data_IF_343355250881
#
_entry.id   IF_343355250881
#
_cell.length_a   1.000
_cell.length_b   1.000
_cell.length_c   1.000
_cell.angle_alpha   90.00
_cell.angle_beta   90.00
_cell.angle_gamma   90.00
#
_symmetry.space_group_name_H-M   'P 1'
#
loop_
_entity.id
_entity.type
_entity.pdbx_description
1 polymer ?
#
# COMPACT_ATOMS: atom_id res chain seq x y z
N UNK A 1 -9.46 24.39 1.05
CA UNK A 1 -9.62 24.29 2.90
C UNK A 1 -9.43 22.83 2.79
N UNK A 2 -8.38 22.35 3.29
CA UNK A 2 -8.59 20.52 3.91
C UNK A 2 -8.87 20.80 4.67
N UNK A 3 -10.09 19.96 4.83
CA UNK A 3 -10.80 19.39 5.90
C UNK A 3 -9.83 18.54 6.94
N UNK A 4 -9.80 18.37 8.16
CA UNK A 4 -9.02 17.84 8.98
C UNK A 4 -9.24 16.28 8.92
N UNK A 5 -8.66 15.50 9.23
CA UNK A 5 -8.92 13.92 8.96
C UNK A 5 -9.28 13.93 10.96
N UNK A 6 -10.57 13.64 10.77
CA UNK A 6 -11.50 13.28 12.03
C UNK A 6 -11.59 12.13 12.44
N UNK A 7 -11.67 11.52 13.60
CA UNK A 7 -11.74 10.36 14.01
C UNK A 7 -12.47 9.11 13.25
N UNK A 8 -13.89 9.97 12.92
CA UNK A 8 -15.07 8.82 12.33
C UNK A 8 -14.60 8.63 10.91
N UNK A 9 -13.82 9.06 9.66
CA UNK A 9 -13.08 8.90 8.71
C UNK A 9 -13.02 7.24 8.61
N UNK A 10 -12.52 6.74 9.82
CA UNK A 10 -12.16 5.16 9.88
C UNK A 10 -13.25 3.97 9.38
N UNK A 11 -14.18 5.30 9.46
CA UNK A 11 -15.67 3.75 8.87
C UNK A 11 -16.42 4.02 7.42
N UNK A 12 -15.73 4.56 6.76
CA UNK A 12 -16.27 5.10 5.42
C UNK A 12 -15.43 5.30 4.42
N UNK A 13 -13.97 4.62 4.12
CA UNK A 13 -13.32 4.49 3.00
C UNK A 13 -12.18 5.14 2.68
N UNK A 14 -11.99 6.06 3.60
CA UNK A 14 -10.78 6.34 3.79
C UNK A 14 -9.48 5.86 4.66
N UNK A 15 -9.61 4.79 4.69
CA UNK A 15 -8.53 4.33 6.54
C UNK A 15 -7.22 4.13 5.69
N UNK A 16 -7.00 3.91 4.13
CA UNK A 16 -5.75 3.94 3.83
C UNK A 16 -4.82 4.84 4.29
N UNK A 17 -5.26 6.37 3.85
CA UNK A 17 -4.35 7.30 4.39
C UNK A 17 -4.47 7.28 5.65
N UNK A 18 -4.80 7.28 6.53
CA UNK A 18 -4.64 6.77 8.46
C UNK A 18 -3.44 5.65 8.19
N UNK A 19 -3.53 4.53 8.01
CA UNK A 19 -2.92 3.41 7.48
C UNK A 19 -1.52 3.93 6.69
N UNK A 20 -1.19 4.49 5.76
CA UNK A 20 -0.55 5.05 5.44
C UNK A 20 0.72 5.71 6.07
N UNK A 21 -0.50 7.09 6.80
CA UNK A 21 0.36 8.49 7.97
C UNK A 21 1.40 7.18 8.92
N UNK A 22 0.26 6.23 9.49
CA UNK A 22 0.93 5.73 10.64
C UNK A 22 2.02 4.58 10.42
N UNK A 23 2.32 4.13 9.26
CA UNK A 23 3.37 3.19 8.82
C UNK A 23 4.13 3.89 7.75
N UNK A 24 4.17 5.02 7.85
CA UNK A 24 4.53 5.47 6.87
C UNK A 24 6.58 5.69 6.76
N UNK A 25 6.45 5.00 7.86
CA UNK A 25 8.53 4.62 8.17
C UNK A 25 8.71 3.22 7.81
N UNK A 26 7.60 2.46 8.25
CA UNK A 26 7.82 1.12 7.96
C UNK A 26 7.51 0.55 6.44
N UNK A 27 6.74 1.60 5.72
CA UNK A 27 6.55 1.38 4.47
C UNK A 27 8.01 1.66 3.76
N UNK A 28 8.04 2.82 3.93
CA UNK A 28 9.64 3.64 3.11
C UNK A 28 10.89 2.85 3.97
N UNK A 29 11.00 2.63 4.60
CA UNK A 29 11.66 1.20 4.90
C UNK A 29 12.24 0.06 4.13
N UNK A 30 11.22 -0.75 3.79
CA UNK A 30 10.95 -1.75 2.94
C UNK A 30 10.73 -0.98 1.56
N UNK A 31 10.24 -0.14 1.30
CA UNK A 31 10.43 0.62 -0.17
C UNK A 31 11.66 0.55 -0.79
N UNK A 32 12.68 1.15 0.58
CA UNK A 32 14.11 1.53 0.52
C UNK A 32 14.95 0.38 0.30
N UNK A 33 14.68 -0.48 1.07
CA UNK A 33 15.74 -1.58 1.17
C UNK A 33 15.46 -2.15 0.33
N UNK A 34 14.07 -2.71 -0.25
CA UNK A 34 13.87 -3.18 -1.83
C UNK A 34 14.69 -2.81 -2.95
N UNK A 35 14.30 -1.20 -2.54
CA UNK A 35 15.48 -0.83 -4.10
C UNK A 35 16.46 -0.65 -3.99
N UNK A 36 17.64 -0.59 -3.15
CA UNK A 36 18.50 -1.03 -3.08
C UNK A 36 19.00 -2.15 -3.21
N UNK A 37 18.31 -3.10 -2.96
CA UNK A 37 18.71 -4.49 -3.24
C UNK A 37 18.69 -5.21 -4.67
N UNK A 38 17.29 -4.61 -5.39
CA UNK A 38 16.44 -4.88 -6.41
C UNK A 38 16.12 -4.21 -7.18
N UNK A 39 16.36 -3.13 -7.33
CA UNK A 39 16.24 -1.96 -7.95
C UNK A 39 14.52 -1.44 -8.05
N UNK A 40 13.89 -1.18 -8.96
CA UNK A 40 12.82 -0.60 -8.86
C UNK A 40 11.69 -1.76 -8.84
N UNK A 41 10.90 -1.76 -8.57
CA UNK A 41 9.55 -2.55 -7.68
C UNK A 41 8.62 -1.70 -7.28
N UNK A 42 7.53 -2.47 -6.66
CA UNK A 42 6.66 -1.91 -5.81
C UNK A 42 6.75 -2.13 -3.99
N UNK A 43 5.76 -1.82 -3.30
CA UNK A 43 5.71 -2.12 -1.86
C UNK A 43 4.58 -2.52 -1.81
N UNK A 44 3.63 -4.02 -1.33
CA UNK A 44 2.66 -4.30 -1.24
C UNK A 44 2.19 -4.11 0.32
N UNK A 45 1.24 -3.60 0.60
CA UNK A 45 0.25 -3.88 2.15
C UNK A 45 -0.82 -4.82 2.21
N UNK A 46 -1.13 -6.45 2.69
CA UNK A 46 -1.17 -6.81 3.10
C UNK A 46 -2.04 -6.80 4.33
N UNK A 47 -3.53 -6.49 4.39
CA UNK A 47 -4.31 -6.24 5.97
C UNK A 47 -4.64 -7.96 6.27
N UNK A 48 -4.62 -8.84 6.80
CA UNK A 48 -4.87 -9.75 7.14
C UNK A 48 -6.29 -9.77 8.17
N UNK A 49 -6.41 -8.66 9.17
CA UNK A 49 -7.44 -8.47 9.71
C UNK A 49 -8.95 -7.94 8.60
N UNK A 50 -9.95 -7.82 9.19
CA UNK A 50 -11.16 -7.66 8.39
C UNK A 50 -11.14 -6.38 8.81
N UNK A 51 -11.48 -4.94 8.18
CA UNK A 51 -11.81 -3.72 8.47
C UNK A 51 -13.19 -3.48 9.18
N UNK A 52 -13.19 -3.58 10.40
CA UNK A 52 -14.74 -3.24 10.85
C UNK A 52 -14.62 -2.15 11.22
N UNK A 53 -16.04 -1.61 10.87
CA UNK A 53 -16.15 0.25 10.89
C UNK A 53 -16.12 0.43 12.63
N UNK A 54 -15.91 -0.03 13.67
CA UNK A 54 -15.20 0.09 14.69
C UNK A 54 -13.97 0.46 15.14
N UNK A 55 -12.99 0.02 13.90
CA UNK A 55 -11.71 -0.12 14.46
C UNK A 55 -11.06 1.50 14.82
N UNK A 56 -10.36 1.45 16.03
CA UNK A 56 -9.54 3.06 16.04
C UNK A 56 -7.87 2.89 15.43
N UNK A 57 -8.30 3.50 14.63
CA UNK A 57 -6.92 3.55 13.87
C UNK A 57 -5.28 3.96 14.68
N UNK A 58 -5.74 4.96 15.72
CA UNK A 58 -4.94 5.27 16.77
C UNK A 58 -4.59 4.67 17.94
N UNK A 59 -4.97 3.33 18.13
CA UNK A 59 -5.16 2.21 19.45
C UNK A 59 -4.80 1.13 18.77
N UNK A 60 -5.97 0.58 17.90
CA UNK A 60 -5.89 -0.54 17.34
C UNK A 60 -4.41 -0.87 16.61
N UNK A 61 -3.82 -1.80 17.04
CA UNK A 61 -2.48 -2.83 16.51
C UNK A 61 -3.13 -3.58 15.17
N UNK A 62 -3.25 -3.23 13.63
CA UNK A 62 -3.33 -3.80 12.92
C UNK A 62 -2.35 -4.82 12.41
N UNK A 63 -2.83 -6.55 12.22
CA UNK A 63 -1.46 -7.08 11.27
C UNK A 63 -1.92 -6.87 10.03
N UNK A 64 -0.40 -6.81 9.24
CA UNK A 64 -0.33 -5.98 8.50
C UNK A 64 1.04 -6.59 7.80
N UNK A 65 0.90 -7.64 6.80
CA UNK A 65 2.08 -7.69 6.06
C UNK A 65 2.53 -7.10 5.03
N UNK A 66 4.03 -6.49 4.53
CA UNK A 66 4.74 -5.45 3.78
C UNK A 66 5.81 -6.44 3.23
N UNK A 67 5.87 -6.30 1.88
CA UNK A 67 6.16 -7.34 0.60
C UNK A 67 6.62 -6.08 0.07
N UNK A 68 8.29 -6.22 -0.65
CA UNK A 68 8.77 -5.86 -2.02
C UNK A 68 8.52 -6.43 -2.93
N UNK A 69 8.14 -6.04 -4.24
CA UNK A 69 8.05 -6.58 -4.96
C UNK A 69 8.71 -6.12 -6.43
N UNK A 70 10.05 -6.25 -6.72
CA UNK A 70 10.53 -6.43 -7.55
C UNK A 70 9.94 -5.65 -9.07
N UNK A 71 10.45 -4.88 -10.19
CA UNK A 71 9.53 -5.27 -11.05
C UNK A 71 9.54 -6.02 -11.99
N UNK A 72 10.57 -6.98 -12.34
CA UNK A 72 10.41 -8.52 -12.94
C UNK A 72 9.21 -9.01 -12.26
N UNK A 73 8.44 -9.21 -11.14
CA UNK A 73 8.06 -10.35 -11.03
C UNK A 73 6.63 -9.17 -10.31
N UNK A 74 6.29 -7.62 -10.36
CA UNK A 74 5.08 -7.07 -10.41
C UNK A 74 4.87 -7.23 -11.46
N UNK A 75 4.66 -7.68 -12.66
CA UNK A 75 3.66 -7.95 -13.51
C UNK A 75 2.67 -9.30 -13.30
N UNK A 76 3.73 -10.65 -12.87
CA UNK A 76 3.13 -11.73 -12.53
C UNK A 76 2.01 -11.96 -11.09
N UNK A 77 2.64 -10.18 -10.04
CA UNK A 77 1.87 -10.40 -8.84
C UNK A 77 0.84 -9.46 -9.14
N UNK A 78 0.72 -8.61 -10.31
CA UNK A 78 -0.66 -7.85 -10.54
C UNK A 78 -1.60 -8.75 -11.00
N UNK A 79 -1.14 -10.04 -11.91
CA UNK A 79 -2.50 -10.64 -12.59
C UNK A 79 -2.85 -11.24 -11.48
N UNK A 80 -2.74 -11.51 -10.44
CA UNK A 80 -3.42 -12.03 -9.71
C UNK A 80 -4.78 -11.39 -9.05
N UNK A 81 -4.98 -10.59 -9.06
CA UNK A 81 -5.36 -9.48 -8.75
C UNK A 81 -7.18 -9.31 -9.51
N UNK A 82 -7.24 -10.01 -10.91
CA UNK A 82 -8.03 -9.78 -11.71
C UNK A 82 -8.52 -8.39 -12.22
N UNK A 83 -7.40 -7.68 -12.06
CA UNK A 83 -7.78 -6.42 -12.43
C UNK A 83 -7.60 -5.91 -14.23
N UNK A 84 -7.87 -5.04 -14.62
CA UNK A 84 -8.30 -4.77 -15.80
C UNK A 84 -6.77 -4.45 -16.76
N UNK A 85 -6.66 -4.86 -17.81
CA UNK A 85 -5.58 -4.96 -18.39
C UNK A 85 -4.86 -3.69 -18.62
N UNK A 86 -5.40 -2.72 -18.65
CA UNK A 86 -4.87 -1.48 -19.14
C UNK A 86 -4.51 -1.00 -17.15
N UNK A 87 -5.10 -0.81 -16.53
CA UNK A 87 -5.02 -0.41 -15.37
C UNK A 87 -3.23 -1.40 -15.05
N UNK A 88 -2.99 -2.63 -15.25
CA UNK A 88 -2.14 -3.41 -15.24
C UNK A 88 -0.90 -2.61 -15.69
N UNK A 89 -1.27 -2.21 -17.09
CA UNK A 89 -0.01 -1.93 -18.55
C UNK A 89 0.35 -0.33 -17.68
N UNK A 90 -0.57 0.43 -17.10
CA UNK A 90 -0.65 1.73 -16.34
C UNK A 90 0.56 1.84 -15.01
N UNK A 91 0.04 0.74 -14.10
CA UNK A 91 1.12 0.40 -13.20
C UNK A 91 2.39 0.42 -13.23
N UNK A 92 2.74 -1.00 -14.27
CA UNK A 92 3.75 -1.43 -14.87
C UNK A 92 4.71 -0.01 -15.16
N UNK A 93 4.13 0.62 -16.03
CA UNK A 93 4.78 1.53 -16.91
C UNK A 93 5.26 2.85 -15.36
N UNK A 94 4.28 3.57 -14.62
CA UNK A 94 4.67 3.62 -13.53
C UNK A 94 6.23 3.04 -12.60
N UNK A 95 5.67 1.75 -12.13
CA UNK A 95 7.03 1.41 -11.54
C UNK A 95 8.34 1.42 -12.44
N UNK A 96 8.34 1.43 -13.86
CA UNK A 96 9.31 1.42 -14.31
C UNK A 96 9.88 3.14 -14.55
N UNK A 97 9.01 3.59 -14.62
CA UNK A 97 9.31 5.24 -14.93
C UNK A 97 9.68 5.99 -14.08
N UNK A 98 9.08 5.65 -12.05
CA UNK A 98 9.66 6.65 -11.34
C UNK A 98 10.70 6.78 -11.36
N UNK A 99 11.09 8.14 -10.94
CA UNK A 99 12.51 8.64 -10.65
C UNK A 99 12.66 9.08 -8.92
#
# INVERSE_FOLDING_TARGET
MRVEDSVWQGSFGYWQNLFIHQNILSIGHTAWHGFLNSGRGIVVCTINTPIDCAINWSIDNLQYDLEFICELDAKAYLQQFKLEEITVSNLLQIVATYE
#
